data_IF_938153883215
#
_entry.id   IF_938153883215
#
_cell.length_a   1.000
_cell.length_b   1.000
_cell.length_c   1.000
_cell.angle_alpha   90.00
_cell.angle_beta   90.00
_cell.angle_gamma   90.00
#
_symmetry.space_group_name_H-M   'P 1'
#
loop_
_entity.id
_entity.type
_entity.pdbx_description
1 polymer ?
#
# COMPACT_ATOMS: atom_id res chain seq x y z
N UNK A 1 -45.07 -32.98 66.12
CA UNK A 1 -44.11 -33.67 66.84
C UNK A 1 -43.41 -34.15 65.56
N UNK A 2 -42.21 -33.81 65.67
CA UNK A 2 -41.00 -33.73 64.34
C UNK A 2 -40.84 -35.11 64.04
N UNK A 3 -39.60 -34.83 63.09
CA UNK A 3 -38.60 -35.11 62.21
C UNK A 3 -39.51 -36.68 61.19
N UNK A 4 -39.20 -36.47 59.81
CA UNK A 4 -37.86 -35.92 59.44
C UNK A 4 -37.55 -36.45 57.96
N UNK A 5 -36.74 -35.63 57.37
CA UNK A 5 -35.83 -36.15 55.70
C UNK A 5 -36.33 -36.51 54.42
N UNK A 6 -35.55 -35.90 53.65
CA UNK A 6 -34.90 -36.26 52.68
C UNK A 6 -35.90 -36.03 51.20
N UNK A 7 -36.06 -35.09 50.42
CA UNK A 7 -35.56 -35.73 49.28
C UNK A 7 -34.53 -34.39 48.27
N UNK A 8 -32.95 -34.05 47.88
CA UNK A 8 -32.74 -33.49 47.33
C UNK A 8 -32.56 -33.43 45.78
N UNK A 9 -32.99 -32.22 45.30
CA UNK A 9 -33.23 -32.27 43.89
C UNK A 9 -31.69 -32.12 43.07
N UNK A 10 -31.45 -32.75 42.03
CA UNK A 10 -30.17 -32.89 41.53
C UNK A 10 -30.65 -32.37 40.38
N UNK A 11 -29.77 -30.62 40.41
CA UNK A 11 -29.62 -30.04 38.85
C UNK A 11 -28.45 -29.67 38.36
N UNK A 12 -28.23 -31.05 36.89
CA UNK A 12 -27.06 -31.05 36.40
C UNK A 12 -26.47 -29.62 35.87
N UNK A 13 -25.62 -29.82 36.30
CA UNK A 13 -24.07 -28.74 35.76
C UNK A 13 -23.93 -28.51 34.57
N UNK A 14 -24.71 -28.67 33.50
CA UNK A 14 -24.40 -28.63 32.18
C UNK A 14 -25.21 -27.51 31.12
N UNK A 15 -25.05 -26.12 30.87
CA UNK A 15 -25.23 -25.82 29.77
C UNK A 15 -24.77 -24.12 30.25
N UNK A 16 -23.55 -24.15 30.30
CA UNK A 16 -22.89 -22.77 30.09
C UNK A 16 -22.53 -22.49 28.25
N UNK A 17 -22.73 -21.71 27.91
CA UNK A 17 -22.54 -21.53 26.00
C UNK A 17 -21.23 -21.41 26.15
N UNK A 18 -20.61 -21.37 24.84
CA UNK A 18 -19.56 -21.01 24.52
C UNK A 18 -19.01 -20.32 24.62
N UNK A 19 -18.00 -19.71 25.46
CA UNK A 19 -17.44 -18.03 25.15
C UNK A 19 -17.04 -17.67 24.14
N UNK A 20 -17.86 -16.91 23.15
CA UNK A 20 -17.67 -16.24 21.63
C UNK A 20 -16.06 -16.11 21.61
N UNK A 21 -15.94 -16.49 20.59
CA UNK A 21 -14.35 -16.54 20.16
C UNK A 21 -13.77 -15.05 20.05
N UNK A 22 -13.21 -14.20 20.88
CA UNK A 22 -13.22 -13.20 21.32
C UNK A 22 -11.50 -12.97 19.82
N UNK A 23 -11.85 -12.43 18.97
CA UNK A 23 -10.69 -12.31 17.68
C UNK A 23 -9.73 -10.95 18.26
N UNK A 24 -8.60 -11.61 18.52
CA UNK A 24 -7.78 -10.81 19.09
C UNK A 24 -7.57 -9.77 18.00
N UNK A 25 -7.27 -8.20 18.52
CA UNK A 25 -7.22 -6.97 17.69
C UNK A 25 -5.60 -6.83 17.30
N UNK A 26 -5.07 -7.70 17.68
CA UNK A 26 -3.11 -8.07 17.69
C UNK A 26 -3.34 -8.68 16.51
N UNK A 27 -2.24 -7.83 15.41
CA UNK A 27 -2.10 -8.43 14.96
C UNK A 27 -0.51 -9.22 15.03
N UNK A 28 -0.70 -10.57 14.82
CA UNK A 28 0.29 -12.08 15.34
C UNK A 28 1.43 -12.30 14.01
N UNK A 29 1.18 -11.81 12.84
CA UNK A 29 1.61 -12.62 12.14
C UNK A 29 2.03 -11.46 11.03
N UNK A 30 3.04 -11.81 10.25
CA UNK A 30 3.86 -11.27 8.69
C UNK A 30 2.87 -11.36 7.53
N UNK A 31 1.93 -12.33 7.63
CA UNK A 31 0.94 -12.94 6.68
C UNK A 31 -0.30 -12.02 7.09
N UNK A 32 -0.85 -11.69 8.28
CA UNK A 32 -1.87 -10.64 8.78
C UNK A 32 -1.55 -9.44 8.30
N UNK A 33 0.22 -8.95 8.55
CA UNK A 33 0.25 -7.34 8.35
C UNK A 33 0.45 -7.44 6.71
N UNK A 34 0.54 -8.48 5.42
CA UNK A 34 0.61 -8.51 4.58
C UNK A 34 -0.37 -8.11 4.04
N UNK A 35 -1.38 -9.01 4.50
CA UNK A 35 -2.80 -9.19 3.69
C UNK A 35 -3.81 -7.69 4.52
N UNK A 36 -3.48 -6.94 5.28
CA UNK A 36 -3.69 -5.81 6.27
C UNK A 36 -3.28 -4.39 4.95
N UNK A 37 -2.23 -4.62 4.99
CA UNK A 37 -1.48 -3.70 4.16
C UNK A 37 -1.99 -3.48 2.52
N UNK A 38 -2.33 -4.91 1.49
CA UNK A 38 -2.60 -5.13 0.46
C UNK A 38 -4.03 -4.98 -0.26
N UNK A 39 -4.94 -5.44 1.55
CA UNK A 39 -6.40 -4.23 1.34
C UNK A 39 -6.29 -3.24 1.17
N UNK A 40 -5.54 -2.36 2.13
CA UNK A 40 -5.14 -0.81 1.93
C UNK A 40 -5.09 -0.46 0.76
N UNK A 41 -3.81 -1.30 0.46
CA UNK A 41 -3.42 -0.61 -1.11
C UNK A 41 -4.72 -0.84 -2.48
N UNK A 42 -5.25 -2.32 -1.93
CA UNK A 42 -7.09 -2.33 -3.14
C UNK A 42 -7.85 -1.32 -3.10
N UNK A 43 -8.30 -0.66 -1.65
CA UNK A 43 -9.47 0.09 -1.58
C UNK A 43 -8.68 1.59 -1.89
N UNK A 44 -7.38 1.27 -1.31
CA UNK A 44 -7.05 2.31 -2.25
C UNK A 44 -6.87 3.34 -3.35
N UNK A 45 -5.94 2.06 -4.32
CA UNK A 45 -6.10 2.12 -5.69
C UNK A 45 -7.75 2.40 -6.60
N UNK A 46 -8.80 1.87 -6.36
CA UNK A 46 -10.07 2.01 -6.35
C UNK A 46 -10.52 3.44 -6.26
N UNK A 47 -10.20 3.85 -4.55
CA UNK A 47 -10.33 5.29 -4.43
C UNK A 47 -9.71 6.21 -5.23
N UNK A 48 -8.59 5.96 -5.45
CA UNK A 48 -7.69 6.77 -6.55
C UNK A 48 -8.72 6.84 -7.56
N UNK A 49 -9.10 5.63 -8.47
CA UNK A 49 -9.33 5.93 -9.50
C UNK A 49 -10.94 6.79 -10.23
N UNK A 50 -11.57 6.81 -9.08
CA UNK A 50 -12.43 7.35 -8.58
C UNK A 50 -12.54 8.96 -8.95
N UNK A 51 -11.53 9.12 -7.31
CA UNK A 51 -11.45 10.60 -7.51
C UNK A 51 -10.51 11.72 -8.52
N UNK A 52 -9.74 10.65 -9.45
CA UNK A 52 -9.00 10.80 -10.65
C UNK A 52 -10.10 10.83 -11.79
N UNK A 53 -11.26 10.81 -11.64
CA UNK A 53 -12.20 10.46 -13.00
C UNK A 53 -11.78 9.22 -14.15
N UNK A 54 -11.02 8.36 -13.70
CA UNK A 54 -10.65 7.73 -14.93
C UNK A 54 -11.85 6.54 -15.40
N UNK A 55 -12.75 6.13 -14.00
CA UNK A 55 -13.89 5.82 -14.77
C UNK A 55 -15.12 6.70 -14.44
N UNK A 56 -16.13 6.53 -15.04
CA UNK A 56 -17.35 7.42 -14.62
C UNK A 56 -17.89 7.31 -13.60
N UNK A 57 -18.18 8.47 -12.58
CA UNK A 57 -18.35 8.05 -10.96
C UNK A 57 -19.62 7.39 -11.46
N UNK A 58 -20.64 7.09 -11.79
CA UNK A 58 -21.70 5.94 -11.82
C UNK A 58 -21.17 4.58 -12.18
N UNK A 59 -20.01 4.46 -12.37
CA UNK A 59 -19.35 2.75 -12.21
C UNK A 59 -19.12 2.46 -10.65
N UNK A 60 -18.88 3.45 -9.74
CA UNK A 60 -18.16 3.33 -8.01
C UNK A 60 -19.98 3.37 -7.43
N UNK A 61 -19.76 2.22 -6.36
CA UNK A 61 -20.66 2.15 -4.86
C UNK A 61 -19.83 3.11 -4.24
N UNK A 62 -20.57 3.36 -3.61
CA UNK A 62 -20.13 4.27 -2.12
C UNK A 62 -20.02 3.07 -1.19
N UNK A 63 -19.15 2.82 -0.38
CA UNK A 63 -18.82 2.02 0.41
C UNK A 63 -17.94 2.60 2.05
N UNK A 64 -18.02 1.55 2.68
CA UNK A 64 -17.24 1.87 3.81
C UNK A 64 -15.46 1.05 4.11
N UNK A 65 -14.50 1.42 4.34
CA UNK A 65 -13.58 0.92 4.99
C UNK A 65 -12.80 1.69 5.56
N UNK A 66 -12.52 1.20 6.78
CA UNK A 66 -12.03 1.64 7.66
C UNK A 66 -12.24 2.92 8.73
N UNK A 67 -13.80 2.59 8.64
CA UNK A 67 -14.33 3.70 9.20
C UNK A 67 -14.22 5.31 8.24
N UNK A 68 -13.65 4.50 7.21
CA UNK A 68 -14.02 5.97 6.26
C UNK A 68 -14.79 5.91 4.72
N UNK A 69 -15.20 6.84 4.28
CA UNK A 69 -16.33 6.50 3.41
C UNK A 69 -15.58 6.75 2.06
N UNK A 70 -15.25 5.15 1.16
CA UNK A 70 -14.39 5.12 -0.12
C UNK A 70 -15.80 4.98 -1.53
N UNK A 71 -14.72 4.91 -2.23
CA UNK A 71 -15.38 4.65 -3.86
C UNK A 71 -14.55 3.12 -4.41
N UNK A 72 -15.54 2.33 -4.48
CA UNK A 72 -15.10 1.31 -5.08
C UNK A 72 -15.79 1.20 -6.61
N UNK A 73 -15.30 0.41 -7.25
CA UNK A 73 -15.59 0.20 -8.85
C UNK A 73 -16.39 -0.69 -8.52
N UNK A 74 -17.19 -1.02 -9.72
CA UNK A 74 -18.28 -2.18 -9.58
C UNK A 74 -17.98 -2.99 -11.23
N UNK A 75 -17.31 -2.38 -12.16
CA UNK A 75 -17.03 -3.29 -13.46
C UNK A 75 -16.16 -4.40 -13.32
N UNK A 76 -16.48 -5.58 -12.97
CA UNK A 76 -15.56 -6.95 -13.30
C UNK A 76 -14.55 -7.27 -13.46
N UNK A 77 -14.62 -6.63 -14.59
CA UNK A 77 -13.22 -6.46 -15.04
C UNK A 77 -12.04 -5.84 -14.24
N UNK A 78 -12.45 -4.60 -14.23
CA UNK A 78 -11.73 -3.08 -13.13
C UNK A 78 -11.35 -4.20 -11.77
N UNK A 79 -12.00 -4.56 -11.07
CA UNK A 79 -12.44 -5.33 -9.89
C UNK A 79 -11.25 -6.54 -10.01
N UNK A 80 -11.24 -7.25 -11.08
CA UNK A 80 -10.66 -8.25 -11.14
C UNK A 80 -9.11 -8.01 -11.56
N UNK A 81 -9.06 -6.98 -12.27
CA UNK A 81 -7.40 -6.43 -12.68
C UNK A 81 -7.15 -5.90 -11.59
N UNK A 82 -7.42 -5.21 -10.06
CA UNK A 82 -7.03 -4.11 -9.19
C UNK A 82 -6.81 -5.76 -8.32
N UNK A 83 -7.84 -6.78 -8.18
CA UNK A 83 -7.52 -7.93 -7.11
C UNK A 83 -6.05 -8.52 -7.87
N UNK A 84 -6.21 -8.93 -9.21
CA UNK A 84 -5.08 -9.73 -10.10
C UNK A 84 -3.63 -9.20 -9.48
N UNK A 85 -3.37 -8.10 -9.92
CA UNK A 85 -2.42 -7.08 -9.58
C UNK A 85 -1.68 -6.87 -8.13
N UNK A 86 -2.67 -7.24 -7.13
CA UNK A 86 -2.56 -6.69 -5.58
C UNK A 86 -2.13 -7.93 -5.20
N UNK A 87 -2.66 -9.18 -5.58
CA UNK A 87 -2.05 -10.24 -5.22
C UNK A 87 -0.95 -10.47 -5.73
N UNK A 88 -0.36 -10.04 -6.80
CA UNK A 88 1.01 -10.12 -7.36
C UNK A 88 2.00 -9.10 -6.56
N UNK A 89 1.45 -7.91 -6.15
CA UNK A 89 2.35 -7.52 -4.99
C UNK A 89 2.20 -7.72 -4.42
N UNK A 90 1.40 -8.53 -3.42
CA UNK A 90 1.38 -9.55 -2.30
C UNK A 90 2.27 -10.45 -2.09
N UNK A 91 2.53 -11.30 -3.62
CA UNK A 91 3.58 -12.36 -3.68
C UNK A 91 5.02 -11.80 -3.36
N UNK A 92 4.93 -10.77 -3.89
CA UNK A 92 6.34 -10.26 -3.95
C UNK A 92 6.69 -9.48 -2.29
N UNK A 93 5.85 -8.79 -2.09
CA UNK A 93 5.99 -8.41 -0.11
C UNK A 93 6.52 -9.39 0.31
N UNK A 94 5.41 -10.73 0.34
CA UNK A 94 5.84 -11.51 1.15
C UNK A 94 7.77 -12.61 1.31
N UNK A 95 8.13 -12.00 -0.65
CA UNK A 95 9.48 -12.27 -0.59
C UNK A 95 10.68 -10.93 -0.17
N UNK A 96 9.89 -10.24 0.47
CA UNK A 96 11.11 -8.93 1.03
C UNK A 96 11.63 -8.47 0.17
N UNK A 97 11.59 -7.93 -1.41
CA UNK A 97 11.72 -7.91 -2.74
C UNK A 97 11.53 -6.33 -3.05
N UNK A 98 10.38 -5.70 -2.46
CA UNK A 98 9.74 -5.00 -2.38
C UNK A 98 10.03 -3.36 -2.12
N UNK A 99 10.71 -2.70 -2.93
CA UNK A 99 11.08 -1.59 -1.80
C UNK A 99 10.04 -0.20 -2.46
N UNK A 100 8.91 0.15 -3.11
CA UNK A 100 7.94 1.14 -3.49
C UNK A 100 6.84 0.49 -4.09
N UNK A 101 5.96 0.73 -3.60
CA UNK A 101 4.69 0.33 -4.68
C UNK A 101 4.07 1.80 -5.32
N UNK A 102 4.17 2.08 -6.76
CA UNK A 102 3.28 3.06 -7.10
C UNK A 102 1.75 2.45 -7.93
N UNK A 103 1.02 3.51 -7.62
CA UNK A 103 -0.16 3.43 -8.86
C UNK A 103 0.53 4.53 -10.10
N UNK A 104 0.64 4.27 -11.20
CA UNK A 104 0.85 5.51 -12.51
C UNK A 104 -0.27 5.26 -13.23
N UNK A 105 -0.86 7.00 -13.44
CA UNK A 105 -1.58 7.14 -14.52
C UNK A 105 -0.96 7.66 -15.61
N UNK A 106 -1.33 7.22 -16.82
CA UNK A 106 -0.53 7.42 -17.89
C UNK A 106 -1.63 7.77 -19.14
N UNK A 107 -1.02 8.92 -20.39
CA UNK A 107 -1.51 9.15 -21.34
C UNK A 107 -1.18 7.91 -22.46
N UNK A 108 -2.50 7.03 -23.17
CA UNK A 108 -1.96 5.97 -23.93
C UNK A 108 -1.55 5.94 -25.30
N UNK A 109 -1.96 6.99 -26.05
CA UNK A 109 -0.65 7.59 -26.78
C UNK A 109 0.44 7.58 -27.05
N UNK A 110 1.52 8.29 -26.12
CA UNK A 110 2.88 8.11 -25.63
C UNK A 110 3.03 6.96 -24.60
N UNK A 111 2.51 6.70 -23.84
CA UNK A 111 2.71 6.06 -22.86
C UNK A 111 3.39 6.47 -21.66
N UNK A 112 3.05 7.58 -21.65
CA UNK A 112 3.71 8.38 -20.46
C UNK A 112 3.00 8.76 -19.28
N UNK A 113 3.84 9.03 -18.20
CA UNK A 113 3.07 9.13 -16.91
C UNK A 113 3.05 10.56 -16.19
N UNK A 114 1.63 10.67 -16.09
CA UNK A 114 0.61 11.66 -16.27
C UNK A 114 0.87 12.20 -14.40
N UNK A 115 0.42 10.71 -13.87
CA UNK A 115 0.56 10.57 -11.82
C UNK A 115 1.00 10.13 -11.37
N UNK A 116 1.98 10.18 -10.56
CA UNK A 116 2.80 9.03 -9.97
C UNK A 116 2.07 9.19 -8.39
N UNK A 117 1.48 8.04 -7.69
CA UNK A 117 0.72 7.75 -6.50
C UNK A 117 1.83 6.80 -6.19
N UNK A 118 2.98 6.73 -4.46
CA UNK A 118 3.86 6.09 -4.63
C UNK A 118 3.29 5.88 -2.82
N UNK A 119 3.71 4.14 -2.72
CA UNK A 119 3.56 4.12 -1.31
C UNK A 119 4.81 3.52 -1.64
N UNK A 120 5.70 4.46 -0.25
CA UNK A 120 6.80 3.74 -0.07
C UNK A 120 7.16 2.73 1.45
N UNK A 121 7.84 1.67 1.07
CA UNK A 121 7.37 0.77 2.19
C UNK A 121 9.18 -0.05 2.48
N UNK A 122 10.24 1.32 2.58
CA UNK A 122 11.54 0.84 2.69
C UNK A 122 11.88 0.50 4.06
N UNK A 123 10.67 1.23 5.13
CA UNK A 123 11.00 0.99 6.33
C UNK A 123 9.89 -0.04 6.87
N UNK A 124 9.39 -1.11 5.73
CA UNK A 124 8.43 -1.99 6.62
C UNK A 124 9.35 -3.07 7.40
N UNK A 125 8.66 -3.81 7.81
CA UNK A 125 9.59 -5.08 8.86
C UNK A 125 9.44 -5.70 8.06
N UNK A 126 11.09 -6.11 8.05
CA UNK A 126 11.51 -7.18 7.72
C UNK A 126 11.60 -8.25 8.41
N UNK A 127 11.27 -9.76 8.27
CA UNK A 127 10.93 -10.60 8.72
C UNK A 127 11.87 -11.77 8.70
N UNK A 128 12.57 -12.22 9.09
CA UNK A 128 13.25 -13.31 8.85
C UNK A 128 12.70 -14.38 8.40
N UNK A 129 12.65 -15.17 7.31
CA UNK A 129 11.96 -16.07 6.70
C UNK A 129 11.62 -17.67 7.42
N UNK A 130 12.31 -17.67 8.84
CA UNK A 130 11.93 -18.72 9.86
C UNK A 130 10.76 -18.48 9.90
N UNK A 131 9.88 -17.60 10.11
CA UNK A 131 8.83 -17.07 11.12
C UNK A 131 7.42 -16.27 10.56
N UNK A 132 7.11 -16.41 9.39
CA UNK A 132 6.09 -16.54 8.86
C UNK A 132 4.76 -16.99 9.18
N UNK A 133 4.71 -18.27 10.03
CA UNK A 133 3.72 -18.77 11.06
C UNK A 133 4.01 -18.14 12.66
N UNK A 134 4.81 -17.96 13.20
CA UNK A 134 5.51 -18.09 14.43
C UNK A 134 4.61 -16.51 14.76
N UNK A 135 3.97 -16.72 15.82
CA UNK A 135 3.26 -15.39 16.86
C UNK A 135 4.11 -15.04 17.54
N UNK A 136 4.18 -13.60 17.70
CA UNK A 136 4.96 -12.33 18.48
C UNK A 136 5.50 -13.16 19.65
N UNK A 137 6.43 -13.46 20.06
CA UNK A 137 7.20 -13.38 21.44
C UNK A 137 6.67 -12.56 22.73
N UNK A 138 5.92 -12.83 23.52
CA UNK A 138 5.01 -12.03 24.69
C UNK A 138 6.48 -12.15 25.83
N UNK A 139 6.77 -11.48 25.78
CA UNK A 139 7.74 -11.56 27.47
C UNK A 139 6.29 -11.06 28.73
N UNK A 140 6.56 -12.35 29.38
CA UNK A 140 5.58 -11.88 30.25
C UNK A 140 5.96 -11.19 31.93
N UNK A 141 5.40 -10.77 32.01
CA UNK A 141 5.95 -9.48 33.01
C UNK A 141 6.88 -10.01 34.40
N UNK A 142 6.52 -11.29 34.78
CA UNK A 142 7.27 -11.29 36.01
C UNK A 142 8.72 -12.30 35.72
N UNK A 143 9.37 -12.60 35.15
CA UNK A 143 10.52 -12.80 35.02
C UNK A 143 11.95 -11.73 35.21
N UNK A 144 11.59 -11.06 35.97
CA UNK A 144 12.51 -9.53 36.55
C UNK A 144 13.04 -10.11 38.40
N UNK A 145 13.40 -11.29 38.45
CA UNK A 145 14.03 -11.97 39.70
C UNK A 145 15.05 -12.51 39.84
N UNK A 146 15.71 -11.74 39.81
CA UNK A 146 16.79 -12.06 41.01
C UNK A 146 17.70 -13.21 41.20
N UNK A 147 19.31 -13.41 41.51
CA UNK A 147 20.14 -14.09 41.98
C UNK A 147 20.57 -15.18 41.22
N UNK A 148 22.01 -14.57 40.99
CA UNK A 148 23.34 -15.17 41.81
C UNK A 148 23.66 -16.65 42.03
N UNK A 149 24.63 -17.14 40.74
CA UNK A 149 25.56 -18.38 41.02
C UNK A 149 26.34 -19.02 40.61
N UNK A 150 27.66 -18.64 40.62
CA UNK A 150 28.65 -19.00 40.14
C UNK A 150 28.61 -21.14 40.09
N UNK A 151 29.12 -21.15 38.51
CA UNK A 151 29.06 -22.80 37.90
C UNK A 151 30.06 -22.72 36.74
N UNK A 152 31.43 -22.72 37.06
CA UNK A 152 32.27 -22.96 35.17
C UNK A 152 31.81 -24.18 34.86
N UNK A 153 31.20 -24.66 33.44
CA UNK A 153 31.66 -25.26 32.57
C UNK A 153 32.05 -24.99 31.29
N UNK A 154 33.25 -25.28 30.80
CA UNK A 154 33.26 -25.20 29.34
C UNK A 154 32.67 -26.15 28.35
N UNK A 155 32.11 -25.49 27.75
CA UNK A 155 31.45 -26.68 26.75
C UNK A 155 31.43 -25.23 25.69
N UNK A 156 32.02 -25.08 24.27
CA UNK A 156 32.05 -24.86 23.21
C UNK A 156 30.93 -25.20 22.38
N UNK A 157 29.99 -23.56 22.39
CA UNK A 157 28.99 -23.53 21.46
C UNK A 157 28.73 -22.24 21.21
N UNK A 158 30.07 -21.75 20.32
CA UNK A 158 29.40 -20.56 19.23
C UNK A 158 28.92 -21.32 18.43
N UNK A 159 26.82 -20.50 18.49
CA UNK A 159 25.83 -20.18 18.02
C UNK A 159 25.44 -19.34 18.26
N UNK A 160 26.35 -17.86 18.13
CA UNK A 160 25.59 -16.42 18.08
C UNK A 160 24.27 -16.72 17.27
N UNK A 161 23.22 -16.72 17.66
CA UNK A 161 21.88 -16.34 17.30
C UNK A 161 21.63 -15.27 18.03
N UNK A 162 22.21 -14.46 17.61
CA UNK A 162 22.01 -12.54 17.74
C UNK A 162 20.47 -12.41 17.03
N UNK A 163 20.03 -13.42 16.31
CA UNK A 163 18.96 -12.99 15.12
C UNK A 163 17.40 -12.68 16.16
N UNK A 164 17.52 -11.71 16.92
CA UNK A 164 17.39 -11.08 17.58
C UNK A 164 16.24 -9.61 16.94
N UNK A 165 15.82 -10.02 15.65
CA UNK A 165 14.64 -9.12 14.82
C UNK A 165 13.55 -9.61 14.89
N UNK A 166 13.45 -10.04 16.00
CA UNK A 166 11.62 -10.37 16.13
C UNK A 166 10.80 -9.38 16.79
N UNK A 167 9.89 -8.95 15.75
CA UNK A 167 9.05 -7.08 15.73
C UNK A 167 8.81 -7.64 17.17
N UNK A 168 9.49 -6.54 17.81
CA UNK A 168 9.13 -6.55 19.72
C UNK A 168 8.25 -5.98 19.93
N UNK A 169 7.17 -4.78 19.19
CA UNK A 169 5.84 -4.60 19.47
C UNK A 169 4.85 -5.26 18.95
N UNK A 170 3.78 -6.15 19.35
CA UNK A 170 2.50 -6.41 19.12
C UNK A 170 1.72 -4.96 18.36
N UNK A 171 1.46 -5.12 17.01
CA UNK A 171 0.78 -4.02 15.86
C UNK A 171 -0.87 -4.25 16.37
N UNK A 172 -1.04 -2.67 16.90
CA UNK A 172 -2.55 -3.31 17.05
C UNK A 172 -3.44 -2.79 15.80
N UNK A 173 -3.92 -4.24 15.28
CA UNK A 173 -5.13 -3.77 14.29
C UNK A 173 -5.99 -1.92 14.33
N UNK A 174 -6.77 -1.85 15.34
CA UNK A 174 -7.17 -0.84 15.76
C UNK A 174 -6.82 0.26 14.98
N UNK A 175 -5.36 0.87 15.56
CA UNK A 175 -4.29 2.14 15.31
C UNK A 175 -3.73 1.84 14.06
N UNK A 176 -3.55 0.78 13.63
CA UNK A 176 -3.38 0.36 12.01
C UNK A 176 -4.30 1.24 11.04
N UNK A 177 -5.75 0.68 11.16
CA UNK A 177 -6.80 0.96 10.89
C UNK A 177 -6.85 2.68 10.71
N UNK A 178 -6.99 3.23 12.13
CA UNK A 178 -7.04 4.64 12.42
C UNK A 178 -6.00 5.37 11.82
N UNK A 179 -4.91 4.74 11.02
CA UNK A 179 -3.85 5.80 10.83
C UNK A 179 -4.25 5.33 8.73
N UNK A 180 -4.69 4.53 8.41
CA UNK A 180 -5.09 3.97 6.99
C UNK A 180 -6.31 4.82 6.49
N UNK A 181 -7.13 5.22 7.57
CA UNK A 181 -8.40 6.35 7.42
C UNK A 181 -8.12 7.36 7.11
N UNK A 182 -6.80 7.63 7.99
CA UNK A 182 -6.38 9.24 8.02
C UNK A 182 -5.32 9.21 6.81
N UNK A 183 -4.98 8.19 6.09
CA UNK A 183 -3.84 8.02 4.57
C UNK A 183 -5.29 8.32 3.80
N UNK A 184 -6.41 7.61 3.60
CA UNK A 184 -7.96 8.15 2.53
C UNK A 184 -7.92 9.41 2.79
N UNK A 185 -8.13 9.45 3.92
CA UNK A 185 -9.07 11.15 4.12
C UNK A 185 -7.86 12.05 3.33
N UNK A 186 -6.34 11.97 3.66
CA UNK A 186 -5.62 12.73 2.92
C UNK A 186 -5.07 12.37 1.68
N UNK A 187 -5.28 11.19 1.28
CA UNK A 187 -5.14 11.26 -0.32
C UNK A 187 -6.45 12.11 -1.35
N UNK A 188 -7.39 11.79 -0.58
CA UNK A 188 -9.05 12.55 -1.22
C UNK A 188 -8.46 14.12 -1.19
N UNK A 189 -8.17 14.71 0.01
CA UNK A 189 -7.82 15.95 -0.44
C UNK A 189 -6.38 16.37 -1.27
N UNK A 190 -5.68 15.30 -1.09
CA UNK A 190 -4.39 15.77 -1.94
C UNK A 190 -4.82 15.43 -3.48
N UNK A 191 -5.53 14.87 -3.44
CA UNK A 191 -6.45 14.76 -5.11
C UNK A 191 -6.97 15.06 -5.54
N UNK A 192 -8.17 16.70 -4.69
CA UNK A 192 -8.86 17.81 -5.01
C UNK A 192 -7.55 18.70 -5.45
N UNK A 193 -6.59 19.09 -4.82
CA UNK A 193 -5.67 19.86 -5.16
C UNK A 193 -4.69 19.78 -6.32
N UNK A 194 -4.80 18.53 -6.76
CA UNK A 194 -3.95 18.30 -8.15
C UNK A 194 -4.83 18.69 -9.59
N UNK A 195 -3.94 19.20 -10.04
CA UNK A 195 -4.33 19.28 -11.39
C UNK A 195 -5.31 18.75 -12.02
N UNK A 196 -6.34 19.21 -12.83
CA UNK A 196 -7.38 17.88 -13.20
C UNK A 196 -6.46 16.90 -14.35
N UNK A 197 -6.95 15.73 -14.79
CA UNK A 197 -6.43 15.35 -15.43
C UNK A 197 -6.59 15.54 -17.17
N UNK A 198 -6.34 15.66 -17.97
CA UNK A 198 -6.92 16.01 -19.62
C UNK A 198 -8.18 15.40 -19.95
N UNK A 199 -8.98 16.67 -20.40
CA UNK A 199 -10.55 15.93 -20.72
C UNK A 199 -11.13 16.73 -21.81
N UNK A 200 -12.00 16.31 -22.45
CA UNK A 200 -12.51 16.74 -23.64
C UNK A 200 -12.14 16.81 -25.07
N UNK A 201 -12.60 16.83 -26.49
CA UNK A 201 -11.70 17.06 -27.91
C UNK A 201 -10.19 17.31 -27.66
N UNK A 202 -10.05 16.13 -28.24
CA UNK A 202 -8.04 16.35 -28.19
C UNK A 202 -7.18 16.15 -26.98
N UNK A 203 -8.36 15.63 -25.65
CA UNK A 203 -7.57 15.41 -25.08
C UNK A 203 -7.43 13.72 -25.26
N UNK A 204 -5.66 13.17 -24.53
CA UNK A 204 -5.53 12.02 -24.69
C UNK A 204 -6.32 11.22 -23.88
N UNK A 205 -6.55 10.09 -23.96
CA UNK A 205 -7.58 8.73 -23.64
C UNK A 205 -6.39 7.99 -22.24
N UNK A 206 -6.69 8.30 -20.96
CA UNK A 206 -5.97 8.30 -19.78
C UNK A 206 -5.98 7.03 -19.30
N UNK A 207 -5.28 6.02 -18.71
CA UNK A 207 -5.39 4.88 -18.19
C UNK A 207 -4.56 4.34 -17.15
N UNK A 208 -3.97 3.14 -16.16
CA UNK A 208 -3.45 3.28 -15.18
C UNK A 208 -3.24 1.83 -14.82
N UNK A 209 -1.58 1.93 -14.40
CA UNK A 209 -0.97 0.64 -14.23
C UNK A 209 -0.37 0.91 -12.45
N UNK A 210 0.24 -0.62 -12.17
CA UNK A 210 1.24 -0.61 -10.89
C UNK A 210 2.61 -0.97 -11.15
N UNK A 211 3.39 -0.28 -10.82
CA UNK A 211 4.76 -0.74 -10.63
C UNK A 211 5.03 -1.20 -9.48
N UNK A 212 6.18 -1.48 -9.35
CA UNK A 212 6.84 -2.03 -8.41
C UNK A 212 8.21 -1.26 -8.45
N UNK A 213 9.56 -1.01 -7.14
CA UNK A 213 10.22 -0.65 -7.27
C UNK A 213 10.82 -1.68 -6.30
N UNK A 214 12.03 -2.44 -6.67
CA UNK A 214 12.84 -3.93 -6.19
C UNK A 214 13.51 -3.07 -4.98
N UNK A 215 14.08 -3.90 -4.05
CA UNK A 215 15.47 -3.53 -3.02
C UNK A 215 16.63 -3.63 -4.20
N UNK A 216 17.16 -2.77 -3.77
CA UNK A 216 19.11 -2.69 -4.74
C UNK A 216 19.46 -4.55 -4.61
N UNK A 217 19.67 -4.74 -3.55
CA UNK A 217 20.23 -6.26 -3.66
C UNK A 217 19.05 -7.22 -3.72
N UNK A 218 18.15 -7.23 -4.13
CA UNK A 218 17.23 -8.25 -4.30
C UNK A 218 16.98 -8.56 -6.01
N UNK A 219 16.89 -10.22 -5.69
CA UNK A 219 16.26 -10.49 -7.21
C UNK A 219 14.62 -9.85 -7.70
N UNK A 220 15.07 -9.50 -8.98
CA UNK A 220 14.03 -9.38 -10.02
C UNK A 220 13.28 -9.66 -10.29
N UNK A 221 11.52 -9.85 -10.08
CA UNK A 221 10.50 -10.63 -10.51
C UNK A 221 10.79 -10.69 -12.06
N UNK A 222 11.16 -10.60 -12.77
CA UNK A 222 11.04 -10.83 -14.38
C UNK A 222 12.10 -12.10 -14.78
N UNK A 223 11.17 -13.14 -15.15
CA UNK A 223 11.75 -14.55 -15.32
C UNK A 223 9.89 -14.88 -16.61
N UNK A 224 10.97 -15.84 -17.14
CA UNK A 224 10.18 -16.61 -18.22
C UNK A 224 9.99 -17.91 -18.05
N UNK A 225 10.44 -18.50 -17.04
CA UNK A 225 10.11 -19.90 -16.88
C UNK A 225 9.16 -19.92 -15.58
N UNK A 226 8.72 -19.62 -14.40
CA UNK A 226 7.49 -19.57 -13.60
C UNK A 226 6.09 -19.15 -13.94
N UNK A 227 5.41 -19.17 -13.35
CA UNK A 227 3.93 -18.48 -13.49
C UNK A 227 3.94 -17.13 -13.07
N UNK A 228 4.27 -16.97 -11.99
CA UNK A 228 4.28 -15.79 -11.22
C UNK A 228 5.36 -15.15 -11.07
N UNK A 229 6.49 -15.25 -11.86
CA UNK A 229 7.17 -14.16 -12.29
C UNK A 229 7.13 -13.59 -14.29
N UNK A 230 6.13 -14.40 -14.79
CA UNK A 230 5.07 -13.80 -15.95
C UNK A 230 4.25 -12.58 -15.89
N UNK A 231 3.75 -12.93 -14.45
CA UNK A 231 2.81 -11.34 -14.16
C UNK A 231 3.90 -10.39 -14.06
N UNK A 232 4.86 -10.12 -14.03
CA UNK A 232 5.55 -8.90 -14.14
C UNK A 232 6.86 -8.64 -15.47
N UNK A 233 6.82 -7.54 -15.58
CA UNK A 233 7.56 -7.10 -16.98
C UNK A 233 8.65 -5.88 -16.27
N UNK A 234 9.59 -6.03 -16.68
CA UNK A 234 10.81 -4.37 -16.73
C UNK A 234 10.02 -3.33 -17.19
N UNK A 235 10.15 -2.46 -16.35
CA UNK A 235 9.72 -1.38 -16.84
C UNK A 235 11.00 -0.53 -17.38
N UNK A 236 10.49 -0.18 -18.89
CA UNK A 236 11.45 0.93 -19.48
C UNK A 236 11.92 1.93 -18.56
N UNK A 237 13.05 2.47 -18.52
CA UNK A 237 13.51 3.82 -17.48
C UNK A 237 13.08 4.79 -18.37
N UNK A 238 12.09 5.39 -17.10
CA UNK A 238 11.59 7.05 -17.55
C UNK A 238 12.95 7.86 -17.95
N UNK A 239 12.63 8.66 -19.41
CA UNK A 239 13.23 8.93 -19.85
C UNK A 239 13.43 10.68 -19.11
N UNK A 240 14.89 10.12 -18.09
CA UNK A 240 15.24 11.40 -17.67
C UNK A 240 15.34 12.70 -18.50
N UNK A 241 15.17 13.42 -18.36
CA UNK A 241 15.11 14.44 -19.53
C UNK A 241 16.59 15.41 -19.33
N UNK A 242 17.33 14.72 -17.98
CA UNK A 242 18.87 15.47 -17.70
C UNK A 242 19.49 14.47 -17.61
N UNK A 243 19.40 13.37 -18.84
CA UNK A 243 20.18 12.26 -19.29
C UNK A 243 21.29 13.06 -20.10
N UNK A 244 22.67 13.31 -20.17
CA UNK A 244 23.04 13.67 -20.98
C UNK A 244 23.06 12.43 -22.37
N UNK A 245 23.08 12.76 -23.79
CA UNK A 245 23.01 12.20 -24.43
C UNK A 245 24.22 10.58 -24.81
N UNK A 246 24.80 9.78 -24.77
CA UNK A 246 25.46 9.31 -25.27
C UNK A 246 26.49 10.32 -26.19
N UNK A 247 27.85 10.51 -26.01
CA UNK A 247 28.64 11.31 -26.47
C UNK A 247 28.54 11.38 -28.17
N UNK A 248 27.21 12.29 -28.91
CA UNK A 248 27.82 13.09 -30.07
C UNK A 248 28.82 13.57 -30.26
N UNK A 249 29.57 13.01 -31.68
CA UNK A 249 30.99 14.14 -31.65
C UNK A 249 30.77 15.69 -32.10
N UNK A 250 31.06 16.77 -31.73
CA UNK A 250 30.86 17.67 -31.91
C UNK A 250 30.28 18.77 -33.20
N UNK A 251 29.04 19.08 -33.25
CA UNK A 251 28.88 20.06 -33.90
C UNK A 251 28.56 21.79 -33.42
N UNK A 252 28.60 22.10 -34.72
CA UNK A 252 28.99 23.78 -34.18
C UNK A 252 27.64 24.63 -33.48
N UNK A 253 27.76 24.76 -32.37
CA UNK A 253 26.85 26.07 -31.07
C UNK A 253 25.98 27.11 -32.37
N UNK A 254 24.80 26.06 -33.13
CA UNK A 254 23.67 27.35 -33.56
C UNK A 254 22.52 27.97 -32.21
N UNK A 255 22.69 29.27 -31.73
CA UNK A 255 22.33 29.73 -30.85
C UNK A 255 20.96 30.12 -31.30
N UNK A 256 19.83 29.18 -31.18
CA UNK A 256 18.24 30.13 -30.93
C UNK A 256 17.46 29.26 -30.71
N UNK A 257 16.96 28.78 -29.67
CA UNK A 257 15.44 28.34 -29.48
C UNK A 257 14.77 28.89 -28.66
N UNK A 258 13.89 29.56 -28.63
CA UNK A 258 12.77 29.80 -27.31
C UNK A 258 13.03 28.77 -26.50
N UNK A 259 13.02 28.89 -25.23
CA UNK A 259 12.85 28.52 -23.99
C UNK A 259 11.48 28.28 -23.42
N UNK A 260 10.49 27.44 -24.72
CA UNK A 260 9.27 27.03 -23.59
C UNK A 260 9.81 26.62 -22.05
N UNK A 261 9.17 26.80 -21.56
CA UNK A 261 9.13 27.22 -20.07
C UNK A 261 8.49 25.29 -19.60
N UNK A 262 9.58 24.39 -20.41
CA UNK A 262 9.21 22.79 -19.75
C UNK A 262 9.18 22.82 -18.32
N UNK A 263 7.47 22.82 -18.12
CA UNK A 263 7.22 22.63 -16.20
C UNK A 263 7.98 21.53 -15.91
N UNK A 264 8.59 21.53 -14.47
CA UNK A 264 9.29 20.93 -13.94
C UNK A 264 8.19 19.57 -13.50
N UNK A 265 8.36 18.49 -13.11
CA UNK A 265 7.57 17.31 -12.23
C UNK A 265 7.60 18.23 -10.48
N UNK A 266 6.38 17.77 -10.27
CA UNK A 266 6.29 18.53 -9.17
C UNK A 266 5.72 17.11 -7.90
N UNK A 267 6.13 17.30 -7.00
CA UNK A 267 6.05 16.35 -5.81
C UNK A 267 5.38 16.84 -4.40
N UNK A 268 4.20 16.07 -4.13
CA UNK A 268 3.31 16.46 -2.91
C UNK A 268 2.89 15.52 -1.75
N UNK A 269 3.93 15.98 -0.53
CA UNK A 269 4.11 14.95 0.11
C UNK A 269 1.89 14.39 0.67
N UNK A 270 1.82 13.40 0.77
CA UNK A 270 0.51 12.97 1.23
C UNK A 270 0.32 12.59 2.96
N UNK A 271 1.11 11.79 3.51
CA UNK A 271 0.95 11.27 4.73
C UNK A 271 2.85 10.84 4.89
N UNK A 272 2.84 10.48 5.98
CA UNK A 272 3.70 9.58 6.78
C UNK A 272 2.80 9.10 7.61
N UNK A 273 3.13 7.14 7.99
CA UNK A 273 2.35 6.68 8.63
C UNK A 273 3.25 5.91 9.40
N UNK A 274 3.51 6.14 10.58
CA UNK A 274 4.28 5.00 11.82
C UNK A 274 3.45 4.41 12.37
N UNK A 275 3.62 2.87 12.86
CA UNK A 275 2.96 2.18 13.79
C UNK A 275 3.71 1.11 14.34
N UNK A 276 4.34 1.41 15.69
CA UNK A 276 5.06 0.61 15.96
C UNK A 276 6.92 0.97 15.01
N UNK A 277 6.97 -1.00 14.78
CA UNK A 277 8.31 -0.56 13.25
C UNK A 277 7.96 -0.19 12.02
N UNK A 278 6.36 -0.02 12.14
CA UNK A 278 5.96 0.21 10.68
C UNK A 278 5.85 1.49 10.35
N UNK A 279 6.30 1.55 9.28
CA UNK A 279 6.38 2.95 8.65
C UNK A 279 6.66 3.07 6.90
N UNK A 280 5.46 3.56 6.54
CA UNK A 280 5.24 3.62 5.27
C UNK A 280 4.77 5.19 4.79
N UNK A 281 5.51 6.00 3.82
CA UNK A 281 5.43 6.94 3.47
C UNK A 281 4.47 7.32 1.95
N UNK A 282 4.01 8.24 1.76
CA UNK A 282 3.07 7.99 0.96
C UNK A 282 2.57 9.49 0.29
N UNK A 283 3.12 9.35 -1.21
CA UNK A 283 3.33 10.67 -1.90
C UNK A 283 2.58 10.69 -3.24
N UNK A 284 2.08 12.24 -4.10
CA UNK A 284 1.78 11.71 -5.54
C UNK A 284 2.45 13.03 -6.35
N UNK A 285 3.38 12.16 -6.76
CA UNK A 285 4.22 13.42 -8.20
C UNK A 285 3.21 13.72 -9.75
N UNK A 286 3.50 15.29 -9.65
CA UNK A 286 2.64 15.22 -11.03
C UNK A 286 3.75 15.58 -11.99
N UNK A 287 4.06 14.57 -13.01
CA UNK A 287 5.19 14.74 -14.19
C UNK A 287 4.94 15.86 -15.11
N UNK A 288 6.17 16.57 -15.37
CA UNK A 288 6.04 17.70 -16.66
C UNK A 288 4.63 17.18 -17.90
N UNK A 289 5.02 15.99 -18.42
CA UNK A 289 3.92 15.46 -18.80
C UNK A 289 2.51 16.06 -18.87
N UNK A 290 2.19 16.26 -17.41
CA UNK A 290 0.75 16.51 -17.07
C UNK A 290 0.10 17.95 -17.59
N UNK A 291 1.87 18.72 -17.45
CA UNK A 291 1.07 20.21 -17.70
C UNK A 291 1.68 20.49 -19.33
N UNK A 292 1.84 19.30 -19.95
CA UNK A 292 1.72 20.05 -21.55
C UNK A 292 0.08 19.88 -22.37
N UNK A 293 -0.90 19.36 -21.92
CA UNK A 293 -2.36 19.04 -22.27
C UNK A 293 -2.91 20.23 -21.54
N UNK A 294 -4.05 21.04 -22.28
CA UNK A 294 -5.02 21.76 -21.61
C UNK A 294 -5.31 21.11 -20.56
N UNK A 295 -6.33 22.10 -19.69
CA UNK A 295 -7.06 22.07 -18.78
C UNK A 295 -8.90 21.50 -19.31
N UNK A 296 -9.54 20.90 -18.80
CA UNK A 296 -10.58 20.56 -19.44
C UNK A 296 -11.35 22.30 -19.49
N UNK A 297 -12.39 22.26 -20.76
CA UNK A 297 -13.05 23.34 -20.44
C UNK A 297 -14.26 23.26 -19.80
N UNK A 298 -14.58 24.01 -18.87
CA UNK A 298 -15.51 24.15 -17.96
C UNK A 298 -16.70 24.30 -19.13
N UNK A 299 -17.95 23.40 -19.36
CA UNK A 299 -18.69 23.94 -20.34
C UNK A 299 -19.66 24.91 -19.52
N UNK A 300 -20.40 25.97 -20.70
CA UNK A 300 -20.90 27.18 -20.15
C UNK A 300 -22.60 26.61 -19.03
N UNK A 301 -22.76 26.72 -18.16
CA UNK A 301 -23.93 26.86 -17.62
C UNK A 301 -24.98 27.46 -18.33
N UNK A 302 -25.49 26.32 -18.73
CA UNK A 302 -27.01 26.28 -20.29
C UNK A 302 -27.91 25.92 -19.35
N UNK A 303 -28.17 26.31 -17.73
CA UNK A 303 -29.58 25.90 -17.08
C UNK A 303 -29.66 27.37 -16.67
N UNK A 304 -29.98 28.08 -17.49
CA UNK A 304 -31.29 28.92 -16.94
C UNK A 304 -32.64 29.23 -18.16
N UNK A 305 -33.78 28.29 -17.37
CA UNK A 305 -35.28 28.38 -18.27
C UNK A 305 -35.14 29.84 -18.50
N UNK A 306 -36.24 30.05 -19.99
CA UNK A 306 -36.77 31.22 -20.28
C UNK A 306 -37.68 32.05 -19.57
N UNK A 307 -37.29 33.15 -19.25
CA UNK A 307 -38.45 34.10 -18.02
C UNK A 307 -39.31 34.17 -19.06
#
# INVERSE_FOLDING_TARGET
>A
MAQDYSAAEDVSVEDIPPKSKTVSNVLSTHNQLLDTLTSFLTVTTHHILYLRRLYPPTSFLSTRAYNYSVRQNRHPRVCAWVNDAMAAVRDQLQKDVVEKVSLCIYECKGNRVLERWTFDLRSFPQVVKRTLHVPFKTIPPDDVGGEDGSGGGDDDDDDDDEDEDLLAEQLNLADLEAHFRASLHRIATSAARLRPLPEGPGAPECSFTLAIEVKHEADRPVGRLEKDERKWIAADPASDPNRPPPSAPFAPLRQNVHSVSKSSPTTHAVRLLEVGELQMEVWVEETAVKFEFDLPTSAPDSYLPPN
#
